data_IF_562593646831
#
_entry.id   IF_562593646831
#
_cell.length_a   1.000
_cell.length_b   1.000
_cell.length_c   1.000
_cell.angle_alpha   90.00
_cell.angle_beta   90.00
_cell.angle_gamma   90.00
#
_symmetry.space_group_name_H-M   'P 1'
#
loop_
_entity.id
_entity.type
_entity.pdbx_description
1 polymer ?
#
# COMPACT_ATOMS: atom_id res chain seq x y z
N UNK A 1 28.48 45.46 -34.22
CA UNK A 1 27.69 46.51 -33.06
C UNK A 1 27.87 46.25 -31.64
N UNK A 2 29.47 45.19 -31.07
CA UNK A 2 29.60 45.28 -29.98
C UNK A 2 28.60 44.69 -28.92
N UNK A 3 27.54 43.74 -29.08
CA UNK A 3 26.46 43.10 -28.55
C UNK A 3 27.27 42.04 -28.34
N UNK A 4 26.89 41.35 -26.77
CA UNK A 4 27.65 40.16 -26.19
C UNK A 4 26.43 39.86 -25.93
N UNK A 5 26.27 38.48 -26.19
CA UNK A 5 25.29 37.75 -25.63
C UNK A 5 24.56 37.94 -24.01
N UNK A 6 25.92 38.06 -23.12
CA UNK A 6 25.59 38.55 -21.69
C UNK A 6 24.94 39.49 -21.74
N UNK A 7 25.09 40.24 -22.42
CA UNK A 7 23.93 42.00 -22.41
C UNK A 7 22.80 41.79 -22.52
N UNK A 8 22.60 40.92 -23.55
CA UNK A 8 21.49 40.51 -23.69
C UNK A 8 20.26 39.85 -22.43
N UNK A 9 21.17 38.72 -21.96
CA UNK A 9 20.63 38.22 -20.90
C UNK A 9 20.43 38.93 -19.86
N UNK A 10 21.79 40.10 -19.55
CA UNK A 10 21.47 41.10 -18.27
C UNK A 10 20.43 41.91 -18.51
N UNK A 11 19.88 42.71 -19.45
CA UNK A 11 18.84 43.40 -19.88
C UNK A 11 17.89 42.41 -19.95
N UNK A 12 17.34 41.53 -20.02
CA UNK A 12 15.66 40.76 -19.56
C UNK A 12 16.02 40.39 -18.42
N UNK A 13 17.38 40.07 -17.57
CA UNK A 13 17.09 39.82 -16.18
C UNK A 13 16.68 41.08 -15.91
N UNK A 14 17.09 42.29 -15.95
CA UNK A 14 16.57 43.72 -15.07
C UNK A 14 15.47 43.95 -15.49
N UNK A 15 14.96 43.61 -16.57
CA UNK A 15 13.75 43.98 -16.95
C UNK A 15 12.50 43.08 -16.08
N UNK A 16 13.19 41.78 -15.85
CA UNK A 16 11.63 41.16 -15.13
C UNK A 16 11.92 40.57 -13.43
N UNK A 17 12.45 41.73 -12.74
CA UNK A 17 12.78 41.71 -11.55
C UNK A 17 11.89 42.45 -10.81
N UNK A 18 10.84 42.47 -9.96
CA UNK A 18 10.03 42.63 -9.01
C UNK A 18 10.84 42.88 -7.99
N UNK A 19 11.16 44.20 -8.14
CA UNK A 19 11.39 45.29 -6.57
C UNK A 19 10.41 46.19 -5.86
N UNK A 20 9.85 45.66 -4.93
CA UNK A 20 9.53 46.56 -3.28
C UNK A 20 9.99 48.11 -3.96
N UNK A 21 9.33 48.72 -3.71
CA UNK A 21 9.94 50.32 -3.87
C UNK A 21 9.50 51.21 -2.75
N UNK A 22 9.01 50.11 -1.73
CA UNK A 22 8.50 50.82 -0.38
C UNK A 22 7.13 51.22 -0.42
N UNK A 23 7.13 52.09 0.78
CA UNK A 23 5.55 52.53 1.24
C UNK A 23 5.65 54.06 1.37
N UNK A 24 4.15 54.45 0.98
CA UNK A 24 3.44 55.81 1.20
C UNK A 24 2.97 55.78 2.30
N UNK A 25 2.73 56.63 3.27
CA UNK A 25 2.35 56.73 4.33
C UNK A 25 1.16 57.90 3.85
N UNK A 26 -0.21 57.68 4.28
CA UNK A 26 -1.33 58.36 4.05
C UNK A 26 -2.58 58.60 4.69
N UNK A 27 -2.40 59.44 5.81
CA UNK A 27 -3.76 59.59 6.75
C UNK A 27 -3.67 58.12 7.39
N UNK A 28 -2.12 57.97 8.32
CA UNK A 28 -2.33 56.73 8.92
C UNK A 28 -2.67 55.35 8.14
N UNK A 29 -2.45 55.16 7.25
CA UNK A 29 -2.26 53.97 6.50
C UNK A 29 -1.36 53.86 5.37
N UNK A 30 -0.29 52.51 5.67
CA UNK A 30 0.59 52.56 4.84
C UNK A 30 0.21 51.91 3.34
N UNK A 31 0.51 52.51 2.22
CA UNK A 31 0.57 52.13 1.18
C UNK A 31 1.84 51.29 0.81
N UNK A 32 1.55 50.00 0.64
CA UNK A 32 2.64 49.44 -0.28
C UNK A 32 2.95 49.49 -1.52
N UNK A 33 3.83 50.34 -2.45
CA UNK A 33 4.36 50.76 -3.58
C UNK A 33 4.96 48.99 -4.29
N UNK A 34 4.20 49.10 -5.11
CA UNK A 34 4.77 47.34 -6.07
C UNK A 34 5.49 48.07 -7.31
N UNK A 35 6.46 47.88 -8.04
CA UNK A 35 6.24 47.85 -9.10
C UNK A 35 5.96 46.55 -9.77
N UNK A 36 5.22 46.84 -10.83
CA UNK A 36 4.38 45.72 -11.73
C UNK A 36 5.45 45.19 -13.14
N UNK A 37 6.62 45.01 -12.48
CA UNK A 37 7.86 44.75 -13.11
C UNK A 37 7.85 43.18 -14.09
N UNK A 38 6.82 42.49 -13.65
CA UNK A 38 6.87 41.02 -14.35
C UNK A 38 6.82 41.04 -15.62
N UNK A 39 7.30 40.45 -16.39
CA UNK A 39 7.17 40.58 -18.06
C UNK A 39 5.74 39.73 -18.33
N UNK A 40 4.95 39.52 -19.06
CA UNK A 40 3.65 39.16 -18.96
C UNK A 40 3.79 38.60 -20.25
N UNK A 41 4.08 39.05 -21.45
CA UNK A 41 3.54 39.03 -22.91
C UNK A 41 4.93 39.41 -23.95
N UNK A 42 5.21 38.39 -24.40
CA UNK A 42 5.89 38.80 -25.52
C UNK A 42 6.42 39.76 -26.29
N UNK A 43 5.49 40.56 -26.41
CA UNK A 43 5.44 42.19 -27.17
C UNK A 43 6.11 42.92 -26.36
N UNK A 44 6.53 42.65 -24.63
CA UNK A 44 7.25 43.32 -23.51
C UNK A 44 8.37 42.93 -24.25
N UNK A 45 8.53 41.75 -23.78
CA UNK A 45 10.02 40.92 -24.13
C UNK A 45 10.84 41.61 -25.50
N UNK A 46 10.19 41.84 -26.67
CA UNK A 46 10.50 42.29 -27.97
C UNK A 46 10.94 43.71 -27.53
N UNK A 47 10.13 44.55 -26.62
CA UNK A 47 10.13 46.18 -26.69
C UNK A 47 11.92 46.41 -25.52
N UNK A 48 12.38 45.44 -24.80
CA UNK A 48 13.03 45.38 -23.83
C UNK A 48 14.45 46.60 -24.30
N UNK A 49 15.09 47.50 -23.79
CA UNK A 49 15.63 48.10 -24.33
C UNK A 49 16.83 47.71 -24.01
N UNK A 50 17.57 47.44 -24.79
CA UNK A 50 19.48 46.89 -24.76
C UNK A 50 20.13 48.08 -25.52
N UNK A 51 21.62 48.56 -24.61
CA UNK A 51 22.05 49.56 -24.55
C UNK A 51 23.41 48.76 -24.88
N UNK A 52 23.83 49.34 -25.97
CA UNK A 52 25.01 49.10 -26.74
C UNK A 52 26.01 49.05 -26.05
N UNK A 53 27.85 48.96 -26.20
CA UNK A 53 29.10 49.32 -25.87
C UNK A 53 29.08 50.90 -26.81
N UNK A 54 28.90 51.34 -27.53
CA UNK A 54 28.66 52.36 -28.29
C UNK A 54 27.23 53.56 -27.39
N UNK A 55 26.68 52.95 -26.71
CA UNK A 55 25.60 54.15 -25.98
C UNK A 55 24.40 53.83 -27.12
N UNK A 56 24.43 53.54 -28.12
CA UNK A 56 23.35 53.36 -28.73
C UNK A 56 22.03 52.34 -27.92
N UNK A 57 21.04 52.86 -27.69
CA UNK A 57 19.85 51.48 -27.29
C UNK A 57 18.93 51.71 -28.44
N UNK A 58 18.59 49.83 -28.87
CA UNK A 58 18.69 48.79 -29.51
C UNK A 58 17.39 47.78 -28.68
N UNK A 59 16.41 47.86 -29.52
CA UNK A 59 14.92 46.97 -28.65
C UNK A 59 15.64 45.52 -29.04
N UNK A 60 14.81 44.71 -28.07
CA UNK A 60 15.58 43.32 -28.46
C UNK A 60 15.05 42.81 -29.73
N UNK A 61 13.70 43.48 -30.30
CA UNK A 61 13.43 42.70 -30.90
C UNK A 61 14.26 43.32 -32.94
N UNK A 62 15.30 44.10 -32.56
CA UNK A 62 16.00 45.01 -33.46
C UNK A 62 17.26 43.94 -33.90
N UNK A 63 17.53 43.33 -32.64
CA UNK A 63 18.87 42.12 -32.46
C UNK A 63 18.38 40.59 -32.65
N UNK A 64 17.39 40.24 -32.11
CA UNK A 64 17.19 38.93 -31.64
C UNK A 64 15.53 38.92 -31.84
N UNK A 65 15.29 37.21 -32.99
CA UNK A 65 13.74 36.73 -32.93
C UNK A 65 13.16 36.04 -31.25
N UNK A 66 11.92 36.96 -31.39
CA UNK A 66 11.64 36.27 -29.82
C UNK A 66 10.32 35.45 -30.22
N UNK A 67 10.33 34.06 -29.70
CA UNK A 67 9.16 33.29 -30.09
C UNK A 67 9.16 32.28 -28.59
N UNK A 68 8.06 31.66 -28.43
CA UNK A 68 7.37 30.90 -27.72
C UNK A 68 7.85 29.81 -28.01
N UNK A 69 9.09 28.87 -27.43
CA UNK A 69 9.63 27.83 -27.86
C UNK A 69 9.37 26.61 -26.67
N UNK A 70 9.67 25.48 -26.87
CA UNK A 70 10.02 24.78 -25.65
C UNK A 70 10.87 24.12 -25.25
N UNK A 71 11.09 23.68 -24.12
CA UNK A 71 11.94 23.09 -23.55
C UNK A 71 13.07 22.27 -23.79
N UNK A 72 14.40 22.40 -24.15
CA UNK A 72 14.97 21.09 -24.60
C UNK A 72 14.75 19.97 -23.81
N UNK A 73 14.09 19.04 -24.76
CA UNK A 73 13.81 17.68 -24.63
C UNK A 73 14.82 16.66 -23.55
N UNK A 74 14.38 16.31 -22.24
CA UNK A 74 15.49 15.29 -21.65
C UNK A 74 14.61 13.76 -22.01
N UNK A 75 13.67 13.60 -22.10
CA UNK A 75 12.82 12.60 -22.15
C UNK A 75 11.53 11.98 -23.43
N UNK A 76 11.06 11.20 -23.64
CA UNK A 76 9.95 10.99 -24.34
C UNK A 76 9.21 10.03 -23.53
N UNK A 77 8.05 10.39 -23.61
CA UNK A 77 6.46 9.07 -23.20
C UNK A 77 6.06 8.90 -24.69
N UNK A 78 5.70 7.12 -24.34
CA UNK A 78 4.68 7.10 -25.50
C UNK A 78 3.73 6.27 -24.94
N UNK A 79 2.21 6.00 -25.68
CA UNK A 79 0.83 5.91 -25.23
C UNK A 79 0.47 5.14 -26.52
N UNK A 80 0.30 3.50 -27.27
CA UNK A 80 0.00 3.35 -28.50
C UNK A 80 0.59 3.66 -29.28
N UNK A 81 2.17 4.22 -29.05
CA UNK A 81 2.60 4.46 -30.55
C UNK A 81 2.35 6.66 -30.60
N UNK A 82 1.55 7.22 -29.52
CA UNK A 82 1.40 8.31 -29.69
C UNK A 82 2.39 8.77 -28.30
N UNK A 83 2.91 10.26 -29.11
CA UNK A 83 3.63 11.18 -27.77
C UNK A 83 3.07 11.63 -26.44
N UNK A 84 3.11 11.16 -25.87
CA UNK A 84 2.06 12.09 -24.13
C UNK A 84 3.07 12.48 -23.23
N UNK A 85 2.34 13.43 -22.38
CA UNK A 85 3.18 13.92 -21.07
C UNK A 85 2.99 12.71 -20.08
N UNK A 86 3.71 12.37 -19.60
CA UNK A 86 3.60 11.09 -18.39
C UNK A 86 3.98 12.41 -17.11
N UNK A 87 2.80 12.46 -16.21
CA UNK A 87 3.25 12.47 -14.67
C UNK A 87 3.41 11.45 -13.87
N UNK A 88 4.53 11.81 -13.11
CA UNK A 88 4.01 10.49 -11.59
C UNK A 88 3.76 10.62 -10.86
N UNK A 89 3.27 10.46 -9.66
CA UNK A 89 3.11 10.21 -8.49
C UNK A 89 3.71 9.59 -7.26
N UNK A 90 5.04 9.96 -6.79
CA UNK A 90 5.48 9.12 -5.36
C UNK A 90 4.93 9.60 -4.35
N UNK A 91 5.14 7.99 -3.43
CA UNK A 91 4.76 8.42 -2.52
C UNK A 91 5.83 7.95 -1.52
N UNK A 92 5.17 8.61 -0.51
CA UNK A 92 6.68 8.94 1.07
C UNK A 92 6.72 7.63 1.69
N UNK A 93 7.78 7.49 1.99
CA UNK A 93 8.32 6.03 2.91
C UNK A 93 7.54 6.17 3.92
N UNK A 94 6.72 5.02 4.24
CA UNK A 94 6.00 4.89 5.33
C UNK A 94 4.56 5.03 5.24
N UNK A 95 4.38 5.82 4.22
CA UNK A 95 2.88 5.76 3.90
C UNK A 95 1.99 4.66 3.38
N UNK A 96 0.68 4.57 3.14
CA UNK A 96 -0.08 3.00 2.61
C UNK A 96 -0.40 3.50 1.11
N UNK A 97 0.14 2.30 0.30
CA UNK A 97 0.39 2.89 -1.23
C UNK A 97 -0.94 3.37 -1.72
N UNK A 98 -1.77 2.30 -1.05
CA UNK A 98 -3.47 2.17 -1.66
C UNK A 98 -4.30 3.39 -1.17
N UNK A 99 -3.83 4.18 0.49
CA UNK A 99 -4.37 5.26 0.66
C UNK A 99 -3.77 6.37 -0.89
N UNK A 100 -2.77 6.40 -0.54
CA UNK A 100 -1.94 7.18 -1.42
C UNK A 100 -2.50 7.43 -3.41
N UNK A 101 -2.97 6.07 -3.42
CA UNK A 101 -3.19 6.20 -4.60
C UNK A 101 -4.66 6.13 -4.72
N UNK A 102 -5.21 6.38 -3.93
CA UNK A 102 -6.74 7.28 -3.96
C UNK A 102 -6.72 8.13 -4.05
N UNK A 103 -6.17 8.49 -3.00
CA UNK A 103 -6.44 10.06 -2.88
C UNK A 103 -5.60 11.11 -4.59
N UNK A 104 -4.56 10.60 -4.97
CA UNK A 104 -4.38 10.67 -6.30
C UNK A 104 -5.18 10.73 -7.45
N UNK A 105 -5.57 8.97 -7.31
CA UNK A 105 -7.29 9.06 -8.35
C UNK A 105 -8.46 10.16 -8.35
N UNK A 106 -8.77 10.06 -6.83
CA UNK A 106 -9.74 11.51 -6.78
C UNK A 106 -9.03 12.98 -7.37
N UNK A 107 -8.29 12.87 -6.96
CA UNK A 107 -7.50 14.18 -7.60
C UNK A 107 -7.39 14.33 -8.95
N UNK A 108 -7.10 13.58 -9.27
CA UNK A 108 -7.16 13.53 -10.92
C UNK A 108 -8.28 13.35 -11.33
N UNK A 109 -9.61 12.75 -10.75
CA UNK A 109 -10.89 13.33 -11.52
C UNK A 109 -11.14 14.66 -11.18
N UNK A 110 -11.06 15.36 -10.14
CA UNK A 110 -10.86 17.32 -9.73
C UNK A 110 -10.53 17.37 -10.84
N UNK A 111 -9.28 17.65 -11.40
CA UNK A 111 -8.00 18.24 -12.00
C UNK A 111 -8.96 17.93 -13.65
N UNK A 112 -9.30 16.87 -13.95
CA UNK A 112 -10.24 16.51 -15.09
C UNK A 112 -10.88 17.55 -15.43
N UNK A 113 -11.68 18.14 -14.49
CA UNK A 113 -12.97 18.87 -14.68
C UNK A 113 -12.48 20.61 -15.01
N UNK A 114 -11.24 21.01 -14.83
CA UNK A 114 -10.64 22.43 -15.03
C UNK A 114 -9.67 22.46 -15.86
N UNK A 115 -9.41 20.74 -16.80
CA UNK A 115 -8.31 20.91 -17.56
C UNK A 115 -9.23 20.99 -19.20
N UNK A 116 -8.26 22.54 -19.95
CA UNK A 116 -8.47 23.18 -21.36
C UNK A 116 -9.49 21.86 -22.12
N UNK A 117 -10.60 22.17 -23.13
CA UNK A 117 -10.79 21.43 -24.13
C UNK A 117 -9.47 20.74 -24.96
N UNK A 118 -9.58 19.78 -25.07
CA UNK A 118 -9.04 18.47 -26.14
C UNK A 118 -7.69 17.83 -24.64
N UNK A 119 -7.42 18.32 -23.63
CA UNK A 119 -6.94 17.71 -22.85
C UNK A 119 -7.09 16.74 -22.09
N UNK A 120 -6.79 15.54 -21.87
CA UNK A 120 -7.49 14.36 -21.20
C UNK A 120 -6.18 13.91 -20.04
N UNK A 121 -6.72 13.79 -18.93
CA UNK A 121 -5.55 13.01 -18.21
C UNK A 121 -5.95 12.01 -17.33
N UNK A 122 -5.33 10.78 -17.96
CA UNK A 122 -5.99 9.48 -17.38
C UNK A 122 -4.37 8.67 -16.86
N UNK A 123 -5.23 8.13 -15.90
CA UNK A 123 -4.15 6.94 -15.28
C UNK A 123 -3.71 5.42 -16.26
N UNK A 124 -2.27 5.50 -16.08
CA UNK A 124 -2.45 4.38 -17.26
C UNK A 124 -1.64 3.55 -16.55
N UNK A 125 -0.94 3.71 -15.31
CA UNK A 125 -1.10 2.62 -14.40
C UNK A 125 -1.32 3.27 -12.80
N UNK A 126 -1.90 2.00 -12.02
CA UNK A 126 -2.58 2.31 -11.04
C UNK A 126 -2.22 1.13 -10.06
N UNK A 127 -1.55 1.57 -9.07
CA UNK A 127 -1.05 0.21 -8.15
C UNK A 127 -2.19 -0.11 -7.44
N UNK A 128 -3.19 0.11 -7.01
CA UNK A 128 -4.20 0.24 -6.19
C UNK A 128 -4.96 -1.28 -7.04
N UNK A 129 -4.96 -1.11 -8.40
CA UNK A 129 -6.06 -1.64 -9.53
C UNK A 129 -5.43 -3.33 -8.84
N UNK A 130 -3.83 -3.49 -8.82
CA UNK A 130 -3.81 -5.01 -8.83
C UNK A 130 -3.78 -5.42 -7.47
N UNK A 131 -3.73 -4.64 -6.22
CA UNK A 131 -3.79 -4.68 -4.67
C UNK A 131 -5.24 -4.80 -4.39
N UNK A 132 -6.25 -4.16 -5.18
CA UNK A 132 -7.55 -4.32 -4.75
C UNK A 132 -7.67 -6.11 -5.43
N UNK A 133 -7.56 -6.34 -6.49
CA UNK A 133 -7.69 -7.36 -7.13
C UNK A 133 -6.91 -8.69 -6.37
N UNK A 134 -5.42 -8.20 -5.96
CA UNK A 134 -5.70 -9.58 -5.01
C UNK A 134 -5.66 -9.79 -3.99
N UNK A 135 -6.32 -8.42 -2.86
CA UNK A 135 -7.28 -8.65 -1.50
C UNK A 135 -8.08 -8.98 -2.13
N UNK A 136 -8.93 -8.97 -3.13
CA UNK A 136 -10.32 -10.23 -3.46
C UNK A 136 -9.98 -11.30 -3.75
N UNK A 137 -8.91 -11.85 -4.75
CA UNK A 137 -8.32 -13.17 -4.72
C UNK A 137 -8.46 -13.85 -3.19
N UNK A 138 -7.59 -13.11 -2.37
CA UNK A 138 -6.92 -13.76 -1.67
C UNK A 138 -8.24 -13.95 -0.29
N UNK A 139 -8.95 -13.23 -0.09
CA UNK A 139 -10.40 -13.11 0.52
C UNK A 139 -11.15 -14.49 0.12
N UNK A 140 -11.64 -14.27 -1.38
CA UNK A 140 -12.12 -15.12 -2.06
C UNK A 140 -11.83 -16.86 -1.78
N UNK A 141 -10.26 -17.36 -1.82
CA UNK A 141 -9.43 -18.39 -1.46
C UNK A 141 -9.75 -18.77 -0.36
N UNK A 142 -9.09 -17.83 0.48
CA UNK A 142 -9.57 -18.01 2.09
C UNK A 142 -10.89 -18.24 2.68
N UNK A 143 -11.98 -17.98 1.69
CA UNK A 143 -13.09 -18.26 2.11
C UNK A 143 -14.16 -19.98 1.89
N UNK A 144 -13.20 -19.52 0.49
CA UNK A 144 -13.42 -21.03 -0.33
C UNK A 144 -12.96 -22.05 0.37
N UNK A 145 -11.38 -21.86 1.15
CA UNK A 145 -10.83 -23.10 1.83
C UNK A 145 -11.38 -23.12 3.04
N UNK A 146 -12.00 -22.07 3.68
CA UNK A 146 -12.63 -22.36 4.98
C UNK A 146 -13.80 -22.72 4.72
N UNK A 147 -14.69 -22.77 4.28
CA UNK A 147 -15.82 -24.03 3.42
C UNK A 147 -15.47 -25.11 3.24
N UNK A 148 -14.48 -25.20 2.64
CA UNK A 148 -14.38 -26.99 2.13
C UNK A 148 -13.05 -27.18 3.32
N UNK A 149 -12.62 -26.99 4.33
CA UNK A 149 -12.18 -27.55 5.55
C UNK A 149 -13.63 -27.80 6.12
N UNK A 150 -14.46 -26.64 6.40
CA UNK A 150 -15.91 -27.13 7.64
C UNK A 150 -16.44 -28.34 7.08
N UNK A 151 -16.75 -28.25 5.51
CA UNK A 151 -17.34 -29.36 4.72
C UNK A 151 -16.72 -30.38 5.21
N UNK A 152 -15.41 -31.01 4.96
CA UNK A 152 -14.12 -31.83 5.34
C UNK A 152 -14.57 -32.39 6.77
N UNK A 153 -14.46 -31.45 7.86
CA UNK A 153 -14.57 -32.15 9.17
C UNK A 153 -15.67 -32.06 9.30
N UNK A 154 -17.12 -31.11 8.93
CA UNK A 154 -18.38 -32.28 9.07
C UNK A 154 -18.58 -33.52 8.90
N UNK A 155 -18.17 -34.30 7.47
CA UNK A 155 -18.01 -35.82 6.95
C UNK A 155 -17.27 -36.51 8.05
N UNK A 156 -16.01 -35.77 8.02
CA UNK A 156 -15.44 -36.76 8.90
C UNK A 156 -15.55 -36.73 10.44
N UNK A 157 -15.97 -35.67 10.98
CA UNK A 157 -16.27 -36.21 12.60
C UNK A 157 -17.97 -36.66 12.80
N UNK A 158 -18.59 -36.39 11.77
CA UNK A 158 -20.24 -36.87 11.93
C UNK A 158 -21.24 -36.14 12.73
N UNK A 159 -20.51 -35.49 13.84
CA UNK A 159 -21.17 -34.92 14.24
C UNK A 159 -21.13 -33.14 14.37
N UNK A 160 -22.56 -32.55 13.82
CA UNK A 160 -22.51 -30.91 13.66
C UNK A 160 -22.02 -30.23 14.95
N UNK A 161 -22.11 -30.06 15.87
CA UNK A 161 -21.82 -29.80 16.85
C UNK A 161 -19.96 -30.23 17.34
N UNK A 162 -19.65 -30.82 17.33
CA UNK A 162 -18.45 -31.38 17.12
C UNK A 162 -17.45 -30.25 15.82
N UNK A 163 -18.37 -30.71 14.86
CA UNK A 163 -17.43 -29.84 13.49
C UNK A 163 -17.48 -28.29 13.80
N UNK A 164 -18.61 -27.92 14.33
CA UNK A 164 -19.14 -26.13 14.19
C UNK A 164 -18.08 -25.89 15.75
N UNK A 165 -17.55 -26.65 16.52
CA UNK A 165 -16.63 -25.83 17.68
C UNK A 165 -15.01 -26.15 16.69
N UNK A 166 -14.93 -26.88 16.12
CA UNK A 166 -13.16 -27.09 15.42
C UNK A 166 -13.51 -25.81 14.28
N UNK A 167 -15.07 -25.83 13.37
CA UNK A 167 -14.64 -24.74 12.50
C UNK A 167 -14.95 -23.01 13.16
N UNK A 168 -15.08 -22.99 14.01
CA UNK A 168 -14.88 -22.00 15.00
C UNK A 168 -13.32 -21.70 15.19
N UNK A 169 -12.49 -22.05 15.24
CA UNK A 169 -10.97 -21.90 15.59
C UNK A 169 -10.55 -21.33 14.59
N UNK A 170 -10.55 -21.42 13.39
CA UNK A 170 -10.63 -20.59 12.20
C UNK A 170 -10.56 -19.49 12.16
N UNK A 171 -11.74 -18.55 12.40
CA UNK A 171 -11.77 -17.72 12.42
C UNK A 171 -11.06 -16.68 13.91
N UNK A 172 -11.32 -17.66 15.03
CA UNK A 172 -10.64 -17.11 16.32
C UNK A 172 -9.44 -16.92 15.90
N UNK A 173 -8.41 -17.62 15.17
CA UNK A 173 -6.68 -17.39 15.14
C UNK A 173 -6.40 -17.00 14.54
N UNK A 174 -7.39 -16.91 13.28
CA UNK A 174 -7.16 -15.23 12.28
C UNK A 174 -7.22 -14.08 12.75
N UNK A 175 -8.61 -13.51 13.16
CA UNK A 175 -8.14 -12.43 13.92
C UNK A 175 -7.16 -12.81 15.44
N UNK A 176 -6.91 -13.00 16.12
CA UNK A 176 -5.27 -13.09 16.74
C UNK A 176 -4.23 -12.88 15.99
N UNK A 177 -3.68 -13.95 14.53
CA UNK A 177 -2.61 -13.40 13.95
C UNK A 177 -2.58 -12.23 13.28
N UNK A 178 -3.51 -12.15 12.72
CA UNK A 178 -4.00 -10.11 11.98
C UNK A 178 -3.58 -9.66 13.72
N UNK A 179 -4.40 -9.84 14.32
CA UNK A 179 -4.07 -8.47 15.59
C UNK A 179 -2.79 -8.79 16.02
N UNK A 180 -2.06 -9.88 16.08
CA UNK A 180 -0.80 -10.16 16.23
C UNK A 180 0.33 -8.94 15.70
N UNK A 181 -0.22 -9.39 13.99
CA UNK A 181 0.49 -8.57 12.86
C UNK A 181 0.30 -7.19 12.76
N UNK A 182 -0.93 -6.50 12.73
CA UNK A 182 -0.83 -5.15 13.16
C UNK A 182 0.10 -4.58 14.70
N UNK A 183 0.17 -5.28 15.69
CA UNK A 183 0.41 -5.00 16.65
C UNK A 183 2.19 -4.94 16.70
N UNK A 184 2.58 -5.62 15.87
CA UNK A 184 4.10 -5.84 15.30
C UNK A 184 4.26 -5.15 13.71
N UNK A 185 3.22 -4.46 13.54
CA UNK A 185 4.19 -3.70 12.14
C UNK A 185 4.16 -4.95 11.11
N UNK A 186 3.86 -5.99 11.26
CA UNK A 186 4.09 -6.62 10.05
C UNK A 186 3.19 -6.39 8.73
N UNK A 187 4.26 -6.34 7.44
CA UNK A 187 3.28 -6.33 6.75
C UNK A 187 2.81 -7.52 6.01
N UNK A 188 1.59 -7.33 5.89
CA UNK A 188 0.23 -8.23 5.51
C UNK A 188 0.81 -8.32 3.94
N UNK A 189 1.45 -9.08 3.21
CA UNK A 189 1.72 -8.99 1.62
C UNK A 189 1.23 -10.72 1.64
N UNK A 190 0.93 -10.49 0.12
CA UNK A 190 0.49 -11.71 -0.33
C UNK A 190 1.03 -13.44 -0.25
N UNK A 191 2.19 -13.04 -0.17
CA UNK A 191 3.23 -14.12 0.16
C UNK A 191 2.21 -14.54 2.15
N UNK A 192 2.35 -13.59 3.01
CA UNK A 192 1.81 -13.51 4.22
C UNK A 192 0.76 -14.05 4.29
N UNK A 193 -0.29 -13.55 3.48
CA UNK A 193 -1.81 -13.81 3.62
C UNK A 193 -2.39 -15.53 3.14
N UNK A 194 -0.98 -15.70 1.67
CA UNK A 194 -1.18 -17.02 1.14
C UNK A 194 -0.16 -18.08 1.88
N UNK A 195 0.15 -17.88 3.09
CA UNK A 195 0.87 -19.13 4.12
C UNK A 195 0.13 -18.96 4.93
N UNK A 196 -1.04 -18.28 5.12
CA UNK A 196 -1.97 -18.71 6.33
C UNK A 196 -2.84 -20.50 5.42
N UNK A 197 -2.36 -21.43 5.60
CA UNK A 197 -2.87 -22.45 5.71
C UNK A 197 -3.92 -23.01 6.95
N UNK A 198 -5.06 -23.17 6.41
CA UNK A 198 -6.30 -23.40 7.50
C UNK A 198 -5.85 -24.97 7.88
N UNK A 199 -5.34 -25.86 7.20
CA UNK A 199 -5.02 -27.31 7.13
C UNK A 199 -4.32 -27.61 8.87
N UNK A 200 -3.23 -26.50 8.51
CA UNK A 200 -2.27 -26.34 9.75
C UNK A 200 -2.57 -25.51 10.87
N UNK A 201 -3.13 -24.89 11.08
CA UNK A 201 -4.17 -23.86 12.20
C UNK A 201 -5.16 -24.78 12.94
N UNK A 202 -5.93 -25.59 11.90
CA UNK A 202 -7.25 -26.18 12.25
C UNK A 202 -6.62 -27.86 13.32
N UNK A 203 -5.56 -28.31 12.70
CA UNK A 203 -5.17 -29.61 12.69
C UNK A 203 -5.22 -29.84 14.31
N UNK A 204 -4.44 -29.02 15.00
CA UNK A 204 -4.43 -29.23 16.59
C UNK A 204 -5.91 -28.78 16.79
N UNK A 205 -6.28 -28.68 16.65
CA UNK A 205 -7.74 -28.83 17.54
C UNK A 205 -8.92 -30.02 16.99
N UNK A 206 -8.55 -30.44 15.53
CA UNK A 206 -9.28 -31.68 14.85
C UNK A 206 -8.65 -32.35 16.00
N UNK A 207 -7.18 -32.73 15.98
CA UNK A 207 -6.73 -33.77 16.46
C UNK A 207 -7.36 -34.18 18.57
N UNK A 208 -7.68 -32.91 19.11
CA UNK A 208 -8.18 -33.14 20.40
C UNK A 208 -9.96 -33.04 20.16
N UNK A 209 -10.50 -32.84 19.44
CA UNK A 209 -12.21 -32.67 18.87
C UNK A 209 -12.04 -34.71 18.74
N UNK A 210 -11.45 -35.35 18.19
CA UNK A 210 -10.85 -36.48 17.28
C UNK A 210 -11.06 -37.53 18.85
N UNK A 211 -10.25 -37.11 19.77
CA UNK A 211 -9.35 -38.20 20.40
C UNK A 211 -10.44 -37.80 21.59
N UNK A 212 -10.78 -36.36 22.06
CA UNK A 212 -12.17 -36.50 23.08
C UNK A 212 -13.56 -37.26 22.36
N UNK A 213 -14.00 -37.56 21.08
CA UNK A 213 -15.54 -37.52 20.76
C UNK A 213 -14.90 -39.60 20.66
N UNK A 214 -13.86 -40.23 20.83
CA UNK A 214 -13.89 -41.38 20.63
C UNK A 214 -13.26 -41.98 21.86
N UNK A 215 -12.63 -41.30 22.67
CA UNK A 215 -12.84 -41.47 24.63
C UNK A 215 -14.41 -41.43 24.77
N UNK A 216 -14.75 -40.39 24.36
CA UNK A 216 -16.61 -40.73 25.17
C UNK A 216 -17.22 -41.31 25.00
N UNK A 217 -17.07 -42.06 23.19
CA UNK A 217 -17.31 -43.53 22.86
C UNK A 217 -17.01 -45.03 23.26
N UNK A 218 -15.83 -44.90 23.83
CA UNK A 218 -15.08 -46.13 24.40
C UNK A 218 -16.36 -45.89 25.89
N UNK A 219 -15.73 -44.87 26.62
CA UNK A 219 -16.27 -44.76 27.83
C UNK A 219 -17.68 -44.76 28.21
N UNK A 220 -18.92 -44.46 27.32
CA UNK A 220 -20.45 -44.51 27.02
C UNK A 220 -20.79 -45.83 26.55
N UNK A 221 -19.85 -47.12 26.26
CA UNK A 221 -20.09 -48.28 25.54
C UNK A 221 -19.32 -49.07 26.85
N UNK A 222 -18.21 -48.85 27.71
CA UNK A 222 -17.94 -49.69 28.68
C UNK A 222 -18.69 -49.42 29.77
N UNK A 223 -19.69 -48.52 30.33
CA UNK A 223 -20.59 -48.16 30.62
C UNK A 223 -22.01 -48.61 31.22
N UNK A 224 -22.45 -48.66 29.94
CA UNK A 224 -23.59 -49.10 28.71
C UNK A 224 -24.56 -48.07 29.01
N UNK A 225 -24.71 -46.88 29.42
CA UNK A 225 -25.19 -45.81 29.93
C UNK A 225 -24.86 -44.45 28.97
N UNK A 226 -25.34 -43.84 29.33
CA UNK A 226 -24.92 -42.14 28.71
C UNK A 226 -24.43 -41.65 30.45
N UNK A 227 -23.01 -40.85 29.65
CA UNK A 227 -22.48 -40.32 30.52
C UNK A 227 -23.18 -39.35 31.05
N UNK A 228 -22.80 -38.77 32.27
CA UNK A 228 -23.26 -37.63 32.88
C UNK A 228 -22.51 -36.74 32.65
N UNK A 229 -22.81 -35.14 32.82
CA UNK A 229 -21.94 -34.03 32.40
C UNK A 229 -20.47 -33.99 33.17
N UNK A 230 -20.51 -34.70 34.29
CA UNK A 230 -19.24 -35.02 34.62
C UNK A 230 -18.05 -35.56 34.90
N UNK A 231 -19.15 -36.62 34.41
CA UNK A 231 -18.08 -37.72 33.51
C UNK A 231 -17.47 -37.59 32.17
N UNK A 232 -18.87 -36.98 31.22
CA UNK A 232 -18.57 -35.90 30.35
C UNK A 232 -17.02 -35.30 29.99
N UNK A 233 -16.99 -34.66 30.52
CA UNK A 233 -15.85 -33.05 31.24
C UNK A 233 -14.43 -34.09 31.79
N UNK A 234 -14.85 -35.00 32.44
CA UNK A 234 -13.28 -35.45 32.98
C UNK A 234 -12.64 -36.19 31.55
N UNK A 235 -13.44 -36.66 31.56
CA UNK A 235 -13.30 -38.08 29.83
C UNK A 235 -12.51 -36.93 29.10
N UNK A 236 -13.28 -35.67 28.66
CA UNK A 236 -12.77 -34.50 27.62
C UNK A 236 -11.56 -34.03 28.11
N UNK A 237 -11.33 -33.14 29.29
CA UNK A 237 -10.22 -32.64 29.94
C UNK A 237 -9.07 -34.21 29.86
N UNK A 238 -9.47 -35.77 30.03
CA UNK A 238 -8.13 -36.75 30.10
C UNK A 238 -7.34 -36.77 28.37
N UNK A 239 -8.19 -36.55 27.50
CA UNK A 239 -8.41 -36.91 26.05
C UNK A 239 -7.58 -35.61 25.86
N UNK A 240 -7.55 -34.25 26.23
CA UNK A 240 -7.13 -33.12 25.62
C UNK A 240 -5.69 -33.08 26.39
N UNK A 241 -5.48 -33.62 27.83
CA UNK A 241 -4.43 -34.18 28.45
C UNK A 241 -3.23 -34.92 27.36
N UNK A 242 -3.41 -36.00 26.97
CA UNK A 242 -2.78 -37.08 26.43
C UNK A 242 -2.52 -36.69 25.08
N UNK A 243 -3.46 -35.57 24.25
CA UNK A 243 -3.21 -35.82 22.86
C UNK A 243 -2.76 -34.30 23.19
N UNK A 244 -2.33 -33.71 23.93
CA UNK A 244 -1.94 -31.92 24.12
C UNK A 244 0.02 -32.40 23.50
N UNK A 245 0.66 -32.78 24.69
CA UNK A 245 2.38 -33.08 24.25
C UNK A 245 2.22 -33.43 22.39
N UNK A 246 1.34 -34.41 21.93
CA UNK A 246 1.97 -34.63 20.62
C UNK A 246 1.85 -33.54 19.68
N UNK A 247 0.16 -32.26 19.63
CA UNK A 247 0.37 -31.49 19.04
C UNK A 247 1.27 -30.09 19.49
N UNK A 248 2.24 -30.07 20.53
CA UNK A 248 2.86 -29.42 20.99
C UNK A 248 4.35 -29.00 20.63
N UNK A 249 4.60 -30.94 20.53
CA UNK A 249 5.76 -31.20 19.99
C UNK A 249 5.86 -30.72 17.92
N UNK A 250 4.40 -31.08 17.88
CA UNK A 250 4.30 -30.76 16.12
C UNK A 250 4.32 -29.37 15.86
N UNK A 251 3.61 -28.54 16.42
CA UNK A 251 3.75 -26.75 16.01
C UNK A 251 5.19 -26.84 16.35
N UNK A 252 5.70 -27.00 17.30
CA UNK A 252 7.22 -26.78 18.01
C UNK A 252 8.04 -26.65 16.47
N UNK A 253 8.39 -27.92 16.25
CA UNK A 253 9.39 -28.37 15.05
C UNK A 253 8.55 -27.45 13.85
N UNK A 254 7.45 -27.04 13.49
CA UNK A 254 6.95 -26.08 12.32
C UNK A 254 7.76 -25.00 12.98
N UNK A 255 7.01 -24.56 13.76
CA UNK A 255 8.22 -22.84 14.46
C UNK A 255 9.51 -23.37 14.03
N UNK A 256 10.46 -24.07 14.70
CA UNK A 256 11.65 -24.53 14.82
C UNK A 256 12.31 -24.22 13.11
N UNK A 257 11.30 -24.90 12.19
CA UNK A 257 11.76 -24.56 10.32
C UNK A 257 11.51 -23.38 10.04
N UNK A 258 10.72 -22.52 10.54
CA UNK A 258 10.44 -21.21 9.87
C UNK A 258 11.31 -20.00 10.83
N UNK A 259 12.15 -20.44 11.90
CA UNK A 259 13.12 -19.52 12.25
C UNK A 259 14.58 -19.16 11.70
N UNK A 260 15.28 -19.97 10.78
CA UNK A 260 16.20 -19.80 9.54
C UNK A 260 15.11 -18.62 9.19
N UNK A 261 14.41 -18.78 8.25
CA UNK A 261 13.45 -18.22 7.42
C UNK A 261 13.43 -16.37 7.67
N UNK A 262 13.63 -16.34 9.19
CA UNK A 262 13.10 -15.12 9.81
C UNK A 262 14.55 -14.06 9.86
N UNK A 263 15.47 -14.80 9.90
CA UNK A 263 16.87 -14.58 9.50
C UNK A 263 17.67 -14.13 8.04
N UNK A 264 16.79 -14.32 7.28
CA UNK A 264 17.30 -14.07 6.02
C UNK A 264 17.15 -12.30 6.05
N UNK A 265 18.02 -11.65 5.09
CA UNK A 265 18.44 -10.35 4.46
C UNK A 265 18.15 -10.22 3.28
N UNK A 266 18.67 -8.60 3.00
CA UNK A 266 18.14 -8.25 1.73
C UNK A 266 16.36 -8.60 1.55
N UNK A 267 16.45 -8.78 -0.23
CA UNK A 267 15.40 -8.86 -0.50
C UNK A 267 14.50 -10.04 -0.46
N UNK A 268 15.12 -11.03 -0.31
CA UNK A 268 14.18 -12.56 0.30
C UNK A 268 13.58 -12.46 1.93
N UNK A 269 14.60 -11.39 2.73
CA UNK A 269 14.10 -11.21 4.41
C UNK A 269 12.99 -9.94 3.85
N UNK A 270 12.51 -9.20 3.08
CA UNK A 270 11.65 -8.53 2.98
C UNK A 270 10.83 -9.06 2.50
N UNK A 271 10.34 -10.29 1.49
CA UNK A 271 9.49 -10.86 1.40
C UNK A 271 9.32 -12.28 2.47
N UNK A 272 10.15 -13.09 2.60
CA UNK A 272 9.91 -14.06 3.68
C UNK A 272 9.45 -13.68 5.24
N UNK A 273 10.71 -12.95 5.75
CA UNK A 273 10.23 -13.02 6.97
C UNK A 273 8.96 -12.39 7.55
N UNK A 274 8.41 -11.53 6.77
CA UNK A 274 6.62 -11.23 6.82
C UNK A 274 5.64 -12.46 6.94
N UNK A 275 6.18 -13.43 5.76
CA UNK A 275 6.07 -14.54 5.81
C UNK A 275 5.56 -15.59 7.02
N UNK A 276 6.89 -15.83 7.45
CA UNK A 276 7.50 -16.70 8.79
C UNK A 276 7.07 -16.03 9.63
N UNK A 277 6.74 -14.61 10.21
CA UNK A 277 6.40 -14.63 11.62
C UNK A 277 4.63 -14.84 11.47
N UNK A 278 4.17 -14.51 10.11
CA UNK A 278 2.79 -14.34 10.17
C UNK A 278 2.04 -16.24 10.08
N UNK A 279 2.78 -17.18 9.73
CA UNK A 279 2.51 -18.57 10.65
C UNK A 279 3.24 -18.68 12.08
N UNK A 280 4.34 -18.36 12.29
CA UNK A 280 4.48 -18.36 13.61
C UNK A 280 3.53 -17.67 14.53
N UNK A 281 2.64 -16.62 13.83
CA UNK A 281 1.46 -16.24 14.96
C UNK A 281 0.67 -16.85 14.96
N UNK A 282 -0.14 -17.59 13.57
CA UNK A 282 -1.38 -18.49 13.26
C UNK A 282 -1.26 -19.47 14.09
N UNK A 283 0.55 -20.04 14.42
CA UNK A 283 0.74 -21.77 15.13
C UNK A 283 0.75 -21.45 16.59
N UNK A 284 0.91 -20.03 17.19
CA UNK A 284 0.99 -19.65 18.56
C UNK A 284 -0.75 -19.21 19.09
N UNK A 285 -1.45 -19.10 18.06
CA UNK A 285 -3.11 -18.53 18.37
C UNK A 285 -3.84 -19.46 18.34
#
# INVERSE_FOLDING_TARGET
IGLDQQVIVEAISKNSMNKGSGYIEKNGEQYLLRSDSQITSIEQIKSIPITTSNGYILRLNDVAEVSIGSELRTGAATKNGQEIVLGTAFMLIGENSRSVAHAVDQKLQEVQKSLPEGVEAKAVYNRTTLVDATIETVKKNLLEGAILVIVVLFIFLGHFRAALITAMVIPLSMLMTITGMVNQKISANLMSLGALDFGIIVDGAVVIVEASLAKLALKQKELGRVLTRQERFATVFDATKESRKAILYGQLIIILVYLPVMTLTGVEGKMFTPMAATVVMALLA
#
